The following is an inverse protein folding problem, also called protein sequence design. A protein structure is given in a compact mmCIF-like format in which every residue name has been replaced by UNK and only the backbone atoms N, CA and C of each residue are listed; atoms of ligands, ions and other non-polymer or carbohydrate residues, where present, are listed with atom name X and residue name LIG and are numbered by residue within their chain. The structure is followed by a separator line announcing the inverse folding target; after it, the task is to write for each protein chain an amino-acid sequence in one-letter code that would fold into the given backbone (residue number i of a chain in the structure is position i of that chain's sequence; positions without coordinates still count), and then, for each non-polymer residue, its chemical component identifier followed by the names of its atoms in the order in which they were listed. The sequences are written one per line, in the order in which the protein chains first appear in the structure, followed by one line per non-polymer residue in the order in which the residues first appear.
data_IF_468315675834
#
_entry.id   IF_468315675834
#
_cell.length_a   1.000
_cell.length_b   1.000
_cell.length_c   1.000
_cell.angle_alpha   90.00
_cell.angle_beta   90.00
_cell.angle_gamma   90.00
#
_symmetry.space_group_name_H-M   'P 1'
#
loop_
_entity.id
_entity.type
_entity.pdbx_description
1 polymer ?
#
# COMPACT_ATOMS: atom_id res chain seq x y z
N UNK A 1 -66.76 54.68 -40.46
CA UNK A 1 -67.28 56.26 -40.08
C UNK A 1 -67.34 55.68 -38.89
N UNK A 2 -66.39 57.17 -37.74
CA UNK A 2 -65.50 57.62 -36.84
C UNK A 2 -64.71 56.42 -35.71
N UNK A 3 -63.36 56.61 -35.62
CA UNK A 3 -62.73 57.37 -35.06
C UNK A 3 -63.19 58.23 -33.94
N UNK A 4 -62.34 57.43 -33.30
CA UNK A 4 -61.69 58.93 -31.69
C UNK A 4 -60.53 58.28 -31.13
N UNK A 5 -59.60 58.74 -30.98
CA UNK A 5 -58.32 58.77 -30.69
C UNK A 5 -58.68 59.25 -28.61
N UNK A 6 -57.52 58.86 -28.17
CA UNK A 6 -57.20 59.50 -27.05
C UNK A 6 -55.60 58.74 -26.48
N UNK A 7 -54.24 59.36 -27.15
CA UNK A 7 -53.47 59.58 -25.84
C UNK A 7 -52.91 59.05 -24.60
N UNK A 8 -51.61 58.80 -24.89
CA UNK A 8 -50.40 57.81 -24.14
C UNK A 8 -50.10 58.65 -23.03
N UNK A 9 -49.44 58.53 -21.81
CA UNK A 9 -48.11 57.63 -21.91
C UNK A 9 -47.26 56.88 -21.09
N UNK A 10 -46.45 56.36 -21.26
CA UNK A 10 -44.75 55.58 -20.35
C UNK A 10 -45.31 55.23 -19.73
N UNK A 11 -44.79 53.93 -19.06
CA UNK A 11 -43.93 53.91 -17.93
C UNK A 11 -42.85 52.97 -18.43
N UNK A 12 -41.52 53.14 -17.97
CA UNK A 12 -40.61 51.60 -18.36
C UNK A 12 -40.65 50.93 -17.22
N UNK A 13 -40.34 49.16 -17.20
CA UNK A 13 -39.56 48.39 -16.29
C UNK A 13 -39.23 47.19 -17.55
N UNK A 14 -38.35 47.31 -17.90
CA UNK A 14 -37.21 46.32 -17.91
C UNK A 14 -37.43 44.82 -17.14
N UNK A 15 -37.58 44.19 -18.37
CA UNK A 15 -36.79 43.29 -18.50
C UNK A 15 -35.79 42.42 -17.58
N UNK A 16 -36.42 41.20 -16.55
CA UNK A 16 -35.48 40.24 -15.86
C UNK A 16 -35.37 38.53 -16.52
N UNK A 17 -34.79 38.49 -17.47
CA UNK A 17 -34.05 37.17 -17.51
C UNK A 17 -33.64 36.50 -15.98
N UNK A 18 -34.16 35.70 -15.63
CA UNK A 18 -33.17 34.79 -14.66
C UNK A 18 -32.27 34.03 -15.60
N UNK A 19 -31.50 34.42 -15.02
CA UNK A 19 -29.96 33.30 -15.95
C UNK A 19 -29.99 32.19 -15.20
N UNK A 20 -29.85 30.81 -15.86
CA UNK A 20 -30.05 29.34 -15.05
C UNK A 20 -28.75 29.43 -14.89
N UNK A 21 -28.31 29.98 -13.26
CA UNK A 21 -26.99 29.57 -12.62
C UNK A 21 -26.81 28.21 -12.62
N UNK A 22 -25.97 27.25 -13.86
CA UNK A 22 -25.48 26.26 -13.93
C UNK A 22 -24.11 26.24 -12.88
N UNK A 23 -24.95 25.42 -11.63
CA UNK A 23 -23.82 25.01 -10.71
C UNK A 23 -23.48 23.48 -11.16
N UNK A 24 -21.95 24.03 -11.92
CA UNK A 24 -21.20 22.60 -12.18
C UNK A 24 -20.61 22.18 -11.07
N UNK A 25 -21.28 21.53 -10.34
CA UNK A 25 -20.93 20.08 -9.22
C UNK A 25 -19.51 19.79 -9.79
N UNK A 26 -18.86 20.40 -9.13
CA UNK A 26 -17.29 19.93 -8.72
C UNK A 26 -17.57 18.24 -8.15
N UNK A 27 -17.93 17.20 -9.24
CA UNK A 27 -17.65 16.06 -9.26
C UNK A 27 -16.11 15.95 -9.04
N UNK A 28 -15.71 15.51 -7.63
CA UNK A 28 -14.01 15.78 -7.30
C UNK A 28 -14.09 14.13 -8.08
N UNK A 29 -12.97 14.34 -9.00
CA UNK A 29 -12.51 12.96 -9.83
C UNK A 29 -12.48 11.83 -8.86
N UNK A 30 -13.59 10.38 -8.78
CA UNK A 30 -12.73 9.48 -7.75
C UNK A 30 -11.60 9.16 -7.80
N UNK A 31 -10.64 9.13 -6.66
CA UNK A 31 -9.79 8.27 -6.39
C UNK A 31 -8.75 8.14 -7.37
N UNK A 32 -7.71 8.59 -7.60
CA UNK A 32 -6.90 8.64 -8.36
C UNK A 32 -5.44 7.82 -8.51
N UNK A 33 -5.75 7.36 -7.28
CA UNK A 33 -4.17 6.45 -6.44
C UNK A 33 -4.84 5.24 -6.69
N UNK A 34 -5.43 4.44 -6.84
CA UNK A 34 -5.18 3.25 -7.79
C UNK A 34 -5.85 3.65 -9.13
N UNK A 35 -5.11 4.23 -9.73
CA UNK A 35 -5.75 3.88 -11.30
C UNK A 35 -4.45 4.12 -11.81
N UNK A 36 -4.08 2.66 -12.71
CA UNK A 36 -2.86 2.38 -13.49
C UNK A 36 -3.05 2.46 -14.78
N UNK A 37 -2.79 3.11 -15.48
CA UNK A 37 -1.37 4.16 -15.18
C UNK A 37 -1.46 4.81 -14.53
N UNK A 38 -0.10 5.54 -13.48
CA UNK A 38 -0.41 6.91 -12.61
C UNK A 38 -0.47 7.88 -13.43
N UNK A 39 -1.77 8.84 -13.31
CA UNK A 39 -1.99 10.41 -14.30
C UNK A 39 -0.55 11.25 -13.97
N UNK A 40 -0.25 11.64 -14.63
CA UNK A 40 0.82 12.92 -14.60
C UNK A 40 0.21 14.17 -13.07
N UNK A 41 -0.76 13.79 -13.10
CA UNK A 41 -1.29 14.68 -11.95
C UNK A 41 -1.29 14.14 -10.14
N UNK A 42 -1.23 12.69 -10.43
CA UNK A 42 -0.80 11.89 -9.69
C UNK A 42 0.53 11.63 -8.93
N UNK A 43 1.09 11.58 -10.58
CA UNK A 43 2.77 11.55 -10.26
C UNK A 43 3.25 13.01 -9.06
N UNK A 44 2.26 13.88 -10.11
CA UNK A 44 3.28 15.25 -9.20
C UNK A 44 2.37 15.33 -8.03
N UNK A 45 1.74 14.84 -7.94
CA UNK A 45 0.92 15.00 -6.28
C UNK A 45 1.55 14.44 -5.22
N UNK A 46 2.00 12.62 -5.76
CA UNK A 46 3.00 11.64 -4.78
C UNK A 46 4.34 12.72 -4.61
N UNK A 47 4.93 13.23 -5.98
CA UNK A 47 5.86 14.14 -5.72
C UNK A 47 5.99 15.31 -3.99
N UNK A 48 4.71 16.15 -4.31
CA UNK A 48 5.09 17.04 -3.33
C UNK A 48 4.73 16.74 -1.76
N UNK A 49 3.58 15.09 -2.02
CA UNK A 49 3.61 15.07 -0.53
C UNK A 49 4.79 14.22 -0.21
N UNK A 50 5.57 13.71 -0.97
CA UNK A 50 7.19 13.20 -0.50
C UNK A 50 8.00 14.24 -0.18
N UNK A 51 7.92 15.58 -1.13
CA UNK A 51 8.94 16.54 -0.71
C UNK A 51 8.08 17.64 0.67
N UNK A 52 7.29 17.33 1.50
CA UNK A 52 6.36 17.89 2.32
C UNK A 52 7.15 18.18 3.71
N UNK A 53 7.70 16.43 4.03
CA UNK A 53 8.50 16.31 5.18
C UNK A 53 8.12 16.56 6.61
N UNK A 54 6.64 16.71 6.09
CA UNK A 54 5.47 17.32 7.50
C UNK A 54 5.16 16.54 8.28
N UNK A 55 5.34 14.96 7.78
CA UNK A 55 4.38 14.33 8.23
C UNK A 55 3.47 13.63 7.78
N UNK A 56 2.82 14.11 6.59
CA UNK A 56 1.76 13.67 6.32
C UNK A 56 2.04 13.00 5.21
N UNK A 57 3.14 12.10 4.95
CA UNK A 57 3.43 10.90 4.41
C UNK A 57 3.12 9.82 5.37
N UNK A 58 3.70 9.78 6.87
CA UNK A 58 4.25 9.41 7.97
C UNK A 58 2.52 8.69 7.88
N UNK A 59 1.72 9.64 8.29
CA UNK A 59 0.22 9.30 8.49
C UNK A 59 -0.50 8.45 7.65
N UNK A 60 -0.58 9.17 5.97
CA UNK A 60 -0.71 8.16 5.05
C UNK A 60 -0.12 6.60 5.06
N UNK A 61 1.20 6.29 5.30
CA UNK A 61 1.67 5.19 5.40
C UNK A 61 1.23 4.26 6.70
N UNK A 62 0.62 4.78 7.22
CA UNK A 62 -0.30 4.44 8.53
C UNK A 62 -1.04 3.45 8.40
N UNK A 63 -2.08 3.99 6.82
CA UNK A 63 -2.85 2.54 6.77
C UNK A 63 -2.80 2.12 6.18
N UNK A 64 -1.62 1.76 5.30
CA UNK A 64 -0.96 0.94 4.88
C UNK A 64 0.31 -0.03 5.21
N UNK A 65 0.18 0.24 6.27
CA UNK A 65 1.53 -0.51 7.33
C UNK A 65 0.25 -0.83 8.26
N UNK A 66 0.12 -2.49 8.57
CA UNK A 66 -0.44 -2.74 9.43
C UNK A 66 0.47 -3.29 10.62
N UNK A 67 0.63 -2.49 11.78
CA UNK A 67 1.25 -3.42 12.85
C UNK A 67 0.67 -4.62 14.02
N UNK A 68 1.12 -5.49 14.15
CA UNK A 68 -0.58 -6.95 14.41
C UNK A 68 0.51 -7.03 15.81
N UNK A 69 -0.32 -7.44 16.65
CA UNK A 69 0.14 -8.08 17.96
C UNK A 69 0.93 -8.73 18.64
N UNK A 70 2.05 -9.16 19.05
CA UNK A 70 2.62 -9.83 19.34
C UNK A 70 1.92 -11.25 19.66
N UNK A 71 1.76 -12.71 19.03
CA UNK A 71 1.14 -13.66 19.01
C UNK A 71 1.78 -14.55 20.56
N UNK A 72 0.46 -15.44 21.07
CA UNK A 72 0.68 -15.94 22.43
C UNK A 72 1.85 -17.17 22.38
N UNK A 73 2.21 -17.52 20.50
CA UNK A 73 2.67 -19.06 20.94
C UNK A 73 3.65 -18.39 19.00
N UNK A 74 4.67 -18.99 18.63
CA UNK A 74 5.00 -18.90 17.07
C UNK A 74 5.33 -17.71 16.60
N UNK A 75 5.64 -17.94 15.23
CA UNK A 75 6.65 -16.92 14.35
C UNK A 75 5.07 -15.33 14.76
N UNK A 76 5.89 -14.41 15.07
CA UNK A 76 5.34 -12.78 15.69
C UNK A 76 5.60 -12.08 13.94
N UNK A 77 4.19 -11.92 13.36
CA UNK A 77 4.44 -11.38 11.95
C UNK A 77 4.55 -9.82 12.66
N UNK A 78 5.15 -8.74 12.58
CA UNK A 78 5.29 -7.33 13.29
C UNK A 78 4.20 -6.77 12.35
N UNK A 79 4.16 -6.99 11.13
CA UNK A 79 4.30 -5.97 9.91
C UNK A 79 3.89 -6.44 9.13
N UNK A 80 2.43 -5.81 8.36
CA UNK A 80 2.07 -6.54 7.10
C UNK A 80 2.04 -4.90 6.34
N UNK A 81 2.38 -4.66 5.12
CA UNK A 81 2.42 -3.60 4.51
C UNK A 81 1.90 -3.85 2.43
N UNK A 82 1.49 -3.09 2.11
CA UNK A 82 1.40 -2.87 1.14
C UNK A 82 1.29 -1.70 0.78
N UNK A 83 1.84 -1.44 -0.85
CA UNK A 83 2.79 -0.11 -1.54
C UNK A 83 2.34 -0.07 -2.85
N UNK A 84 1.10 0.63 -2.79
CA UNK A 84 0.74 0.50 -4.05
C UNK A 84 1.53 2.35 -5.03
N UNK A 85 1.51 1.93 -6.09
CA UNK A 85 2.28 2.62 -7.43
C UNK A 85 2.23 4.10 -6.66
N UNK A 86 1.28 5.06 -5.94
CA UNK A 86 1.59 5.72 -5.67
C UNK A 86 2.45 6.39 -4.35
N UNK A 87 2.28 4.95 -3.42
CA UNK A 87 2.67 5.41 -2.23
C UNK A 87 4.24 4.90 -2.74
N UNK A 88 4.96 4.60 -3.32
CA UNK A 88 6.01 3.96 -3.95
C UNK A 88 6.87 5.32 -4.39
N UNK A 89 5.71 6.03 -5.61
CA UNK A 89 6.24 7.24 -6.31
C UNK A 89 6.62 8.37 -4.43
N UNK A 90 5.66 8.65 -3.98
CA UNK A 90 5.70 9.20 -2.84
C UNK A 90 7.01 8.89 -1.95
N UNK A 91 7.18 8.01 -1.95
CA UNK A 91 8.38 7.14 -1.29
C UNK A 91 10.07 7.59 -1.67
N UNK A 92 9.75 7.34 -2.69
CA UNK A 92 10.77 7.40 -3.72
C UNK A 92 11.35 8.71 -3.80
N UNK A 93 10.67 10.26 -4.30
CA UNK A 93 10.43 11.08 -4.14
C UNK A 93 11.00 11.42 -2.71
N UNK A 94 10.48 11.42 -1.87
CA UNK A 94 11.03 11.73 -0.36
C UNK A 94 12.19 11.63 -0.09
N UNK A 95 13.20 10.59 -0.96
CA UNK A 95 14.53 9.85 -0.27
C UNK A 95 15.39 11.12 -1.81
N UNK A 96 14.87 11.47 -2.46
CA UNK A 96 15.77 12.62 -3.82
C UNK A 96 15.97 13.72 -2.97
N UNK A 97 17.14 14.55 -3.11
CA UNK A 97 17.51 15.90 -2.65
C UNK A 97 17.57 16.48 -4.02
N UNK A 98 16.89 17.80 -4.18
CA UNK A 98 17.31 19.07 -5.46
C UNK A 98 16.78 18.26 -6.92
N UNK A 99 15.06 17.78 -6.02
CA UNK A 99 14.31 17.09 -7.34
C UNK A 99 13.12 17.83 -7.11
N UNK A 100 12.33 18.11 -8.47
CA UNK A 100 11.52 18.66 -9.15
C UNK A 100 10.10 17.90 -9.59
N UNK A 101 9.04 18.42 -9.36
CA UNK A 101 8.24 18.04 -10.28
C UNK A 101 8.08 17.19 -11.89
N UNK A 102 9.08 17.49 -12.77
CA UNK A 102 9.20 17.32 -14.18
C UNK A 102 10.20 16.16 -14.26
N UNK A 103 10.90 16.11 -12.95
CA UNK A 103 11.62 14.83 -13.20
C UNK A 103 11.10 13.60 -12.30
N UNK A 104 10.20 13.95 -11.43
CA UNK A 104 9.16 12.94 -10.92
C UNK A 104 8.60 12.42 -12.18
N UNK A 105 7.63 13.11 -12.91
CA UNK A 105 6.96 12.75 -13.98
C UNK A 105 8.30 11.76 -15.14
N UNK A 106 9.33 12.39 -15.58
CA UNK A 106 10.35 11.65 -16.43
C UNK A 106 10.84 10.16 -15.74
N UNK A 107 11.14 10.18 -14.79
CA UNK A 107 11.22 8.89 -14.12
C UNK A 107 10.56 7.92 -13.60
N UNK A 108 9.10 8.64 -13.30
CA UNK A 108 7.73 7.46 -13.49
C UNK A 108 8.07 7.53 -14.75
N UNK A 109 8.06 7.67 -16.35
CA UNK A 109 8.21 7.02 -17.05
C UNK A 109 9.15 6.18 -17.24
N UNK A 110 9.85 6.22 -16.62
CA UNK A 110 11.46 5.15 -16.59
C UNK A 110 11.52 3.99 -15.83
N UNK A 111 10.47 4.42 -15.14
CA UNK A 111 10.15 3.09 -13.31
C UNK A 111 9.51 1.97 -14.51
N UNK A 112 9.04 1.94 -15.54
CA UNK A 112 8.45 0.73 -16.68
C UNK A 112 7.52 0.02 -16.06
N UNK A 113 6.62 -1.05 -15.71
CA UNK A 113 5.43 -1.38 -15.38
C UNK A 113 5.25 -1.26 -13.37
N UNK A 114 4.03 -0.85 -13.57
CA UNK A 114 3.61 -0.32 -11.98
C UNK A 114 3.17 -1.97 -11.22
N UNK A 115 3.75 -1.94 -10.46
CA UNK A 115 3.60 -2.81 -9.54
C UNK A 115 3.05 -2.55 -8.03
N UNK A 116 2.32 -3.83 -7.62
CA UNK A 116 2.03 -3.40 -5.97
C UNK A 116 2.85 -4.33 -5.08
N UNK A 117 3.45 -3.69 -4.01
CA UNK A 117 4.31 -4.40 -3.96
C UNK A 117 3.78 -4.57 -1.96
N UNK A 118 3.87 -5.64 -1.58
CA UNK A 118 3.42 -6.23 -0.47
C UNK A 118 4.87 -7.04 0.54
N UNK A 119 5.02 -6.59 1.71
CA UNK A 119 5.68 -6.92 2.36
C UNK A 119 5.55 -7.19 4.04
N UNK A 120 5.84 -8.58 4.19
CA UNK A 120 5.41 -9.22 5.68
C UNK A 120 7.01 -9.44 6.53
N UNK A 121 6.63 -8.62 7.37
CA UNK A 121 8.12 -8.52 8.58
C UNK A 121 7.78 -9.85 9.51
N UNK A 122 8.60 -10.95 9.43
CA UNK A 122 8.39 -11.78 10.69
C UNK A 122 9.50 -11.85 11.50
N UNK A 123 9.42 -11.42 12.82
CA UNK A 123 10.38 -11.68 14.32
C UNK A 123 9.92 -13.11 14.84
N UNK A 124 11.41 -13.46 15.23
CA UNK A 124 11.60 -14.66 16.17
C UNK A 124 10.58 -14.49 17.55
N UNK A 125 10.40 -15.44 18.30
CA UNK A 125 10.26 -15.43 19.20
C UNK A 125 10.36 -16.43 20.24
N UNK A 126 10.14 -16.03 21.41
CA UNK A 126 10.57 -17.52 22.89
C UNK A 126 10.29 -18.86 22.26
N UNK A 127 9.03 -18.77 21.64
CA UNK A 127 8.19 -20.17 21.02
C UNK A 127 8.78 -20.51 20.05
N UNK A 128 9.35 -19.66 18.73
CA UNK A 128 9.32 -19.82 17.79
C UNK A 128 11.16 -19.25 17.28
N UNK A 129 11.80 -19.74 17.99
CA UNK A 129 13.32 -19.05 18.34
C UNK A 129 14.50 -19.58 17.12
N UNK A 130 15.21 -18.88 17.32
CA UNK A 130 16.64 -19.23 16.75
C UNK A 130 17.58 -20.33 16.31
N UNK A 131 16.94 -21.15 17.33
CA UNK A 131 17.11 -22.71 17.35
C UNK A 131 16.27 -23.39 16.88
N UNK A 132 16.21 -24.86 16.37
CA UNK A 132 15.24 -25.64 16.19
C UNK A 132 15.70 -26.82 16.54
N UNK A 133 14.33 -27.81 17.40
CA UNK A 133 15.20 -29.36 17.72
C UNK A 133 15.66 -30.13 16.34
N UNK A 134 15.88 -30.74 16.69
CA UNK A 134 16.41 -32.30 15.66
C UNK A 134 15.58 -33.29 16.10
N UNK A 135 14.44 -33.70 15.12
CA UNK A 135 13.68 -34.66 14.99
C UNK A 135 14.77 -35.96 14.57
N UNK A 136 15.65 -36.60 15.14
CA UNK A 136 16.40 -37.79 14.67
C UNK A 136 15.64 -39.12 15.02
N UNK A 137 15.25 -39.87 14.41
CA UNK A 137 14.29 -40.92 13.73
C UNK A 137 14.80 -41.72 14.71
N UNK A 138 15.67 -41.89 15.57
CA UNK A 138 16.29 -43.33 16.00
C UNK A 138 16.56 -43.20 17.64
N UNK A 139 15.60 -43.38 18.39
CA UNK A 139 15.57 -44.05 19.78
C UNK A 139 16.30 -43.41 20.40
N UNK A 140 15.74 -42.63 21.42
CA UNK A 140 16.89 -42.40 22.60
C UNK A 140 17.99 -41.53 23.02
N UNK A 141 18.19 -40.32 21.78
CA UNK A 141 19.11 -39.30 22.19
C UNK A 141 18.10 -37.89 22.27
N UNK A 142 18.57 -37.62 23.15
CA UNK A 142 18.18 -35.88 23.69
C UNK A 142 18.30 -34.98 22.20
N UNK A 143 17.38 -34.19 21.91
CA UNK A 143 17.20 -33.30 20.87
C UNK A 143 17.96 -32.50 21.00
N UNK A 144 18.50 -32.30 20.07
CA UNK A 144 19.67 -31.44 19.65
C UNK A 144 19.24 -30.11 19.03
N UNK A 145 19.75 -28.89 19.66
CA UNK A 145 19.53 -28.00 19.15
C UNK A 145 19.89 -27.33 18.30
N UNK A 146 19.70 -26.93 17.26
CA UNK A 146 20.68 -26.67 15.65
C UNK A 146 20.07 -24.95 15.73
N UNK A 147 21.16 -24.50 14.75
CA UNK A 147 20.56 -23.13 14.25
C UNK A 147 19.51 -23.38 13.09
N UNK A 148 18.40 -22.30 12.98
CA UNK A 148 17.18 -22.63 12.42
C UNK A 148 17.77 -22.28 10.94
N UNK A 149 17.72 -22.87 9.98
CA UNK A 149 17.87 -21.99 8.36
C UNK A 149 17.66 -20.96 8.23
N UNK A 150 18.28 -20.25 7.17
CA UNK A 150 18.52 -18.78 6.95
C UNK A 150 17.50 -18.56 5.92
N UNK A 151 17.09 -19.68 5.41
CA UNK A 151 15.83 -20.10 4.29
C UNK A 151 14.48 -20.36 5.03
N UNK A 152 14.21 -20.22 6.26
CA UNK A 152 13.22 -20.40 6.63
C UNK A 152 11.71 -20.04 6.38
N UNK A 153 11.98 -18.53 6.20
CA UNK A 153 11.18 -17.84 5.58
C UNK A 153 10.31 -18.21 4.25
N UNK A 154 10.94 -19.60 3.34
CA UNK A 154 10.16 -20.02 2.59
C UNK A 154 9.12 -21.47 3.28
N UNK A 155 9.49 -21.70 4.41
CA UNK A 155 8.21 -22.32 4.84
C UNK A 155 6.52 -21.78 5.10
N UNK A 156 6.40 -20.28 4.85
CA UNK A 156 5.39 -18.94 5.29
C UNK A 156 4.49 -19.38 3.80
N UNK A 157 3.33 -19.25 3.79
CA UNK A 157 2.27 -19.53 2.60
C UNK A 157 1.90 -17.37 2.57
N UNK A 158 2.32 -16.74 1.89
CA UNK A 158 1.95 -15.30 2.08
C UNK A 158 0.94 -15.90 0.47
N UNK A 159 -0.77 -15.04 1.21
CA UNK A 159 -2.09 -15.52 -0.10
C UNK A 159 -2.17 -13.90 -0.28
N UNK A 160 -2.43 -12.86 -0.84
CA UNK A 160 -3.29 -12.08 -1.68
C UNK A 160 -4.63 -12.43 -2.77
N UNK A 161 -5.52 -11.85 -1.62
CA UNK A 161 -6.42 -11.60 -2.54
C UNK A 161 -6.95 -10.37 -2.64
N UNK A 162 -8.29 -10.01 -3.94
CA UNK A 162 -8.93 -9.00 -4.14
C UNK A 162 -9.89 -9.65 -4.17
N UNK A 163 -11.29 -8.92 -4.87
CA UNK A 163 -12.61 -9.01 -4.30
C UNK A 163 -12.93 -10.28 -5.62
N UNK A 164 -12.25 -10.13 -6.47
CA UNK A 164 -12.27 -11.41 -7.83
C UNK A 164 -12.01 -12.86 -7.20
N UNK A 165 -10.87 -12.45 -6.48
CA UNK A 165 -10.04 -14.05 -5.83
C UNK A 165 -9.12 -13.73 -5.62
N UNK A 166 -7.84 -15.08 -5.30
CA UNK A 166 -6.47 -14.83 -5.38
C UNK A 166 -5.91 -14.45 -6.23
N UNK A 167 -4.74 -13.76 -6.24
CA UNK A 167 -3.89 -13.08 -6.90
C UNK A 167 -2.31 -13.88 -7.00
N UNK A 168 -1.67 -13.97 -8.22
CA UNK A 168 -0.20 -14.45 -8.32
C UNK A 168 0.51 -13.16 -8.18
N UNK A 169 1.80 -13.49 -7.39
CA UNK A 169 2.86 -13.00 -7.47
C UNK A 169 3.69 -12.48 -8.96
N UNK A 170 4.15 -11.47 -9.49
CA UNK A 170 5.10 -11.43 -10.71
C UNK A 170 6.63 -12.04 -10.03
N UNK A 171 6.62 -11.59 -8.77
CA UNK A 171 7.85 -12.06 -8.16
C UNK A 171 7.82 -12.08 -7.00
N UNK A 172 8.52 -13.06 -5.67
CA UNK A 172 8.71 -13.42 -4.31
C UNK A 172 9.69 -13.34 -4.10
N UNK A 173 10.21 -12.55 -2.80
CA UNK A 173 11.88 -12.61 -2.60
C UNK A 173 11.39 -12.79 -0.75
N UNK A 174 12.63 -12.74 -0.67
CA UNK A 174 12.32 -12.86 0.71
C UNK A 174 14.00 -13.28 1.73
N UNK A 175 14.44 -12.86 2.90
CA UNK A 175 15.39 -12.95 3.64
C UNK A 175 15.23 -12.76 5.23
N UNK A 176 16.40 -13.83 5.56
CA UNK A 176 16.59 -13.58 6.57
C UNK A 176 17.29 -12.43 7.38
N UNK A 177 16.80 -12.10 8.60
CA UNK A 177 17.00 -10.59 9.22
C UNK A 177 17.65 -11.20 10.60
N UNK A 178 19.12 -10.91 10.37
CA UNK A 178 19.83 -10.94 11.24
C UNK A 178 20.67 -9.71 12.41
N UNK A 179 20.63 -9.68 13.48
CA UNK A 179 21.48 -8.71 13.95
C UNK A 179 22.46 -8.72 14.84
N UNK A 180 23.37 -8.25 14.17
CA UNK A 180 25.17 -8.45 14.54
C UNK A 180 25.62 -7.22 15.71
N UNK A 181 26.27 -8.11 16.15
CA UNK A 181 26.68 -7.67 17.42
C UNK A 181 28.52 -7.78 17.64
N UNK A 182 29.42 -7.28 18.74
CA UNK A 182 30.71 -7.73 18.98
C UNK A 182 30.77 -9.16 18.75
N UNK A 183 30.11 -10.24 19.87
CA UNK A 183 29.94 -11.44 19.84
C UNK A 183 29.43 -12.64 18.64
N UNK A 184 29.15 -11.93 17.44
CA UNK A 184 28.97 -12.36 16.63
C UNK A 184 27.23 -11.99 15.87
N UNK A 185 26.47 -12.58 15.10
CA UNK A 185 25.18 -12.37 14.36
C UNK A 185 24.36 -13.69 14.99
N UNK A 186 23.16 -13.05 15.24
CA UNK A 186 22.04 -13.47 16.02
C UNK A 186 20.60 -13.07 15.04
N UNK A 187 20.29 -14.69 14.35
CA UNK A 187 19.12 -14.67 13.84
C UNK A 187 17.98 -13.89 14.30
N UNK A 188 17.05 -13.06 14.16
CA UNK A 188 16.06 -12.32 14.37
C UNK A 188 14.72 -12.51 14.02
N UNK A 189 14.35 -12.36 12.49
CA UNK A 189 13.54 -12.80 12.26
C UNK A 189 14.03 -12.82 10.54
N UNK A 190 12.81 -13.02 9.59
CA UNK A 190 13.09 -12.65 8.00
C UNK A 190 11.95 -11.42 7.54
N UNK A 191 12.15 -11.00 6.31
CA UNK A 191 11.17 -9.85 5.51
C UNK A 191 10.78 -11.41 4.22
N UNK A 192 9.62 -11.30 3.94
CA UNK A 192 8.95 -11.56 2.24
C UNK A 192 8.79 -10.33 1.99
N UNK A 193 8.75 -9.92 0.37
CA UNK A 193 8.36 -9.31 -0.49
C UNK A 193 7.72 -10.11 -1.84
N UNK A 194 6.22 -9.56 -2.16
CA UNK A 194 6.14 -9.93 -3.08
C UNK A 194 5.16 -8.93 -4.20
N UNK A 195 5.75 -9.07 -5.00
CA UNK A 195 5.48 -7.86 -6.03
C UNK A 195 4.41 -8.30 -7.00
N UNK A 196 3.41 -7.34 -7.45
CA UNK A 196 2.06 -7.89 -8.32
C UNK A 196 2.11 -6.75 -9.66
N UNK A 197 1.33 -7.15 -10.57
CA UNK A 197 1.18 -6.05 -11.65
C UNK A 197 0.04 -5.35 -11.01
N UNK A 198 0.18 -3.91 -11.11
CA UNK A 198 -0.73 -3.33 -10.16
C UNK A 198 -2.59 -3.02 -11.07
N UNK A 199 -1.97 -3.70 -12.63
CA UNK A 199 -3.22 -4.25 -12.83
C UNK A 199 -3.99 -5.25 -12.73
N UNK A 200 -3.51 -6.04 -11.74
CA UNK A 200 -4.09 -7.38 -11.22
C UNK A 200 -5.10 -6.57 -9.73
N UNK A 201 -5.17 -5.27 -9.47
CA UNK A 201 -5.80 -5.05 -8.03
C UNK A 201 -6.79 -3.84 -8.61
N UNK A 202 -8.51 -4.00 -8.16
CA UNK A 202 -9.08 -3.26 -8.35
C UNK A 202 -8.77 -1.77 -7.39
N UNK A 203 -9.73 -0.80 -7.26
CA UNK A 203 -9.76 0.48 -7.05
C UNK A 203 -10.57 0.05 -5.42
N UNK A 204 -10.50 -1.38 -4.82
CA UNK A 204 -11.69 -1.47 -3.30
C UNK A 204 -10.90 -1.73 -2.21
N UNK A 205 -10.83 -3.47 -2.52
CA UNK A 205 -9.70 -3.46 -0.84
C UNK A 205 -9.00 -4.29 -1.70
N UNK A 206 -7.70 -5.10 -1.09
CA UNK A 206 -7.11 -5.94 -0.59
C UNK A 206 -6.74 -7.20 1.01
N UNK A 207 -7.03 -8.41 0.41
CA UNK A 207 -6.52 -9.07 1.84
C UNK A 207 -5.08 -9.64 1.72
N UNK A 208 -4.37 -9.77 2.75
CA UNK A 208 -3.43 -10.15 2.67
C UNK A 208 -3.13 -11.52 4.18
N UNK A 209 -3.42 -12.74 3.84
CA UNK A 209 -3.24 -14.14 4.32
C UNK A 209 -1.57 -14.43 4.41
N UNK A 210 -1.17 -14.96 5.64
CA UNK A 210 0.06 -15.36 5.76
C UNK A 210 -0.31 -16.71 6.76
N UNK A 211 0.02 -17.54 6.61
CA UNK A 211 0.04 -19.25 7.11
C UNK A 211 1.41 -19.55 7.18
N UNK A 212 1.67 -19.38 8.47
CA UNK A 212 2.82 -19.88 8.82
C UNK A 212 3.21 -21.58 8.97
N UNK A 213 4.14 -22.38 8.87
CA UNK A 213 4.48 -23.46 9.54
C UNK A 213 3.94 -24.00 10.37
N UNK A 214 3.76 -23.25 11.50
CA UNK A 214 3.47 -22.95 13.14
C UNK A 214 2.87 -22.21 13.04
N UNK A 215 1.73 -22.54 14.64
CA UNK A 215 1.10 -21.12 14.79
C UNK A 215 -0.12 -20.82 14.56
N UNK A 216 -1.23 -19.53 14.38
CA UNK A 216 -2.19 -19.09 13.65
C UNK A 216 -2.02 -18.33 12.64
N UNK A 217 -3.20 -18.70 11.66
CA UNK A 217 -2.73 -17.69 10.62
C UNK A 217 -3.21 -16.26 11.01
N UNK A 218 -2.49 -15.55 10.19
CA UNK A 218 -3.46 -14.13 10.40
C UNK A 218 -3.89 -13.35 9.08
N UNK A 219 -5.00 -12.37 8.89
CA UNK A 219 -5.50 -12.12 7.77
C UNK A 219 -5.32 -10.70 8.06
N UNK A 220 -5.31 -9.81 6.83
CA UNK A 220 -5.17 -8.30 6.98
C UNK A 220 -6.24 -7.87 6.08
N UNK A 221 -6.54 -6.92 6.36
CA UNK A 221 -7.49 -5.97 4.94
C UNK A 221 -6.91 -4.27 5.03
N UNK A 222 -6.79 -4.22 3.82
CA UNK A 222 -6.45 -3.28 2.97
C UNK A 222 -7.55 -2.32 1.99
N UNK A 223 -7.40 -1.33 2.84
CA UNK A 223 -8.32 -0.30 1.89
C UNK A 223 -7.44 0.95 0.54
N UNK A 224 -8.21 0.16 -0.45
CA UNK A 224 -7.40 0.76 -1.68
C UNK A 224 -8.10 1.72 -2.23
N UNK A 225 -9.72 1.86 -1.47
CA UNK A 225 -10.53 3.08 -1.93
C UNK A 225 -10.50 4.63 -1.39
N UNK A 226 -9.53 4.65 -0.48
CA UNK A 226 -9.12 5.61 0.36
C UNK A 226 -8.32 6.54 0.15
N UNK A 227 -7.34 5.92 -1.12
CA UNK A 227 -6.30 6.92 -1.64
C UNK A 227 -6.69 8.39 -2.14
N UNK A 228 -6.89 9.60 -2.20
CA UNK A 228 -7.24 10.22 -2.60
C UNK A 228 -5.96 11.00 -3.70
#
# INVERSE_FOLDING_TARGET
MRLTDRVTPRCWLLRRCPAVLATVLLIAPPSLAFKTPLSSEAVREAYFLGQRHDGSYERLLGEYVKQLPPPKSGPYFSSVELSTPFLQMIEYSSRQSNYNAQQAALDYHRFGKEIVRVVVEIRLTQSYGQFVATTNSQSDATSALVPRPHDFWKQFKVQVYNSEGPLSPSASRGHANSSCGRAGCALIGATIELEFPATAFASDSATIEVDPPEGDRVSVNFDLSSIR
#
